data_IF_973266719732
#
_entry.id   IF_973266719732
#
_cell.length_a   1.000
_cell.length_b   1.000
_cell.length_c   1.000
_cell.angle_alpha   90.00
_cell.angle_beta   90.00
_cell.angle_gamma   90.00
#
_symmetry.space_group_name_H-M   'P 1'
#
loop_
_entity.id
_entity.type
_entity.pdbx_description
1 polymer ?
#
# COMPACT_ATOMS: atom_id res chain seq x y z
N UNK A 1 -5.34 9.30 8.47
CA UNK A 1 -4.84 8.66 6.88
C UNK A 1 -4.44 7.60 6.88
N UNK A 2 -3.69 7.63 5.35
CA UNK A 2 -3.18 6.59 4.88
C UNK A 2 -1.48 6.25 4.99
N UNK A 3 -1.14 8.13 5.68
CA UNK A 3 0.24 8.12 5.41
C UNK A 3 1.20 6.89 6.57
N UNK A 4 0.51 6.60 7.61
CA UNK A 4 1.35 6.12 8.62
C UNK A 4 1.56 4.54 8.08
N UNK A 5 0.28 3.62 7.43
CA UNK A 5 0.41 2.65 6.61
C UNK A 5 1.34 2.75 5.51
N UNK A 6 1.05 3.45 4.23
CA UNK A 6 2.32 3.91 3.68
C UNK A 6 3.77 3.75 4.10
N UNK A 7 4.31 4.30 5.17
CA UNK A 7 5.40 4.45 5.90
C UNK A 7 5.66 3.37 6.30
N UNK A 8 4.74 2.67 7.11
CA UNK A 8 5.21 0.76 7.60
C UNK A 8 5.57 0.02 6.45
N UNK A 9 4.51 0.11 5.81
CA UNK A 9 5.11 -0.68 4.32
C UNK A 9 6.13 -0.62 3.72
N UNK A 10 6.84 0.82 3.86
CA UNK A 10 8.10 1.18 3.14
C UNK A 10 9.00 0.47 3.94
N UNK A 11 8.83 0.31 5.44
CA UNK A 11 10.35 0.29 6.35
C UNK A 11 9.88 -1.68 6.44
N UNK A 12 8.71 -1.96 6.21
CA UNK A 12 8.88 -3.25 6.51
C UNK A 12 9.58 -4.10 4.51
N UNK A 13 9.07 -3.26 3.37
CA UNK A 13 10.10 -3.52 2.72
C UNK A 13 11.48 -3.67 2.52
N UNK A 14 11.40 -2.88 2.99
CA UNK A 14 13.35 -2.05 2.70
C UNK A 14 13.87 -1.97 3.73
N UNK A 15 13.77 -2.31 4.88
CA UNK A 15 14.76 -2.65 6.29
C UNK A 15 14.20 -4.07 6.36
N UNK A 16 13.32 -4.34 6.40
CA UNK A 16 13.23 -6.11 7.40
C UNK A 16 13.04 -7.03 6.33
N UNK A 17 12.37 -6.19 4.88
CA UNK A 17 12.36 -7.30 4.20
C UNK A 17 11.00 -8.21 4.16
N UNK A 18 10.43 -7.52 5.14
CA UNK A 18 8.75 -8.35 5.46
C UNK A 18 8.21 -8.19 4.32
N UNK A 19 7.67 -8.69 3.11
CA UNK A 19 7.08 -8.57 2.23
C UNK A 19 5.72 -8.59 2.79
N UNK A 20 5.46 -10.05 3.31
CA UNK A 20 4.30 -10.09 3.63
C UNK A 20 3.07 -9.13 4.75
N UNK A 21 4.03 -8.30 5.93
CA UNK A 21 3.92 -7.57 6.69
C UNK A 21 3.60 -6.16 5.83
N UNK A 22 4.29 -6.09 4.73
CA UNK A 22 4.13 -4.57 3.50
C UNK A 22 3.36 -4.73 2.99
N UNK A 23 2.76 -6.28 2.79
CA UNK A 23 1.29 -6.05 2.09
C UNK A 23 0.22 -6.14 2.52
N UNK A 24 0.25 -6.49 3.81
CA UNK A 24 -1.12 -6.23 4.75
C UNK A 24 -0.65 -4.55 5.37
N UNK A 25 0.07 -3.88 5.43
CA UNK A 25 -0.05 -2.57 5.74
C UNK A 25 -0.24 -1.68 4.70
N UNK A 26 -0.34 -2.34 3.30
CA UNK A 26 -0.68 -1.38 1.68
C UNK A 26 -1.83 -2.11 1.75
N UNK A 27 -2.25 -2.81 2.20
CA UNK A 27 -3.86 -3.54 1.89
C UNK A 27 -4.99 -2.67 2.89
N UNK A 28 -4.17 -2.41 4.13
CA UNK A 28 -4.89 -1.50 5.26
C UNK A 28 -5.04 0.24 4.61
N UNK A 29 -4.19 0.63 4.02
CA UNK A 29 -4.35 2.15 3.39
C UNK A 29 -4.79 2.03 2.66
N UNK A 30 -5.14 0.90 1.09
CA UNK A 30 -5.56 1.04 0.33
C UNK A 30 -7.52 1.21 0.79
N UNK A 31 -7.48 -0.18 2.13
CA UNK A 31 -9.18 0.37 2.16
C UNK A 31 -9.61 1.30 2.78
N UNK A 32 -8.49 1.59 3.67
CA UNK A 32 -9.08 3.40 4.06
C UNK A 32 -9.25 4.38 2.53
N UNK A 33 -8.52 4.39 1.98
CA UNK A 33 -8.41 5.05 0.47
C UNK A 33 -9.67 4.65 -0.32
N UNK A 34 -10.23 3.62 0.09
CA UNK A 34 -11.50 3.47 -0.95
C UNK A 34 -12.98 3.81 -0.64
N UNK A 35 -12.96 4.09 0.19
CA UNK A 35 -14.44 5.28 0.87
C UNK A 35 -14.28 6.44 -0.02
N UNK A 36 -15.66 6.51 -0.35
CA UNK A 36 -15.84 6.93 -1.57
C UNK A 36 -16.20 8.41 -1.11
N UNK A 37 -15.54 9.51 -1.58
CA UNK A 37 -15.92 11.09 -1.00
C UNK A 37 -16.27 11.72 -2.28
N UNK A 38 -17.90 12.67 -1.79
CA UNK A 38 -17.78 13.41 -3.03
C UNK A 38 -16.81 14.30 -3.49
N UNK A 39 -15.77 15.24 -2.56
CA UNK A 39 -15.03 15.66 -2.70
C UNK A 39 -13.84 15.59 -2.58
N UNK A 40 -13.87 14.09 -2.83
CA UNK A 40 -11.93 13.96 -2.96
C UNK A 40 -11.55 14.62 -4.42
N UNK A 41 -10.35 15.19 -3.89
CA UNK A 41 -9.70 15.47 -5.18
C UNK A 41 -8.86 14.76 -5.85
N UNK A 42 -8.46 15.07 -6.81
CA UNK A 42 -7.55 14.16 -7.67
C UNK A 42 -6.42 13.20 -7.77
N UNK A 43 -5.93 13.91 -6.44
CA UNK A 43 -4.30 13.40 -5.98
C UNK A 43 -4.60 12.23 -5.45
N UNK A 44 -6.32 11.57 -4.52
CA UNK A 44 -6.72 10.81 -4.23
C UNK A 44 -6.77 9.52 -5.26
N UNK A 45 -7.13 10.08 -6.45
CA UNK A 45 -6.86 8.73 -6.93
C UNK A 45 -5.53 7.98 -7.69
N UNK A 46 -4.76 9.20 -7.58
CA UNK A 46 -3.27 8.61 -8.06
C UNK A 46 -3.02 8.20 -6.84
N UNK A 47 -3.12 8.42 -5.75
CA UNK A 47 -2.94 7.56 -4.75
C UNK A 47 -3.28 6.39 -4.20
N UNK A 48 -4.60 6.18 -5.05
CA UNK A 48 -4.65 4.54 -4.96
C UNK A 48 -4.47 3.66 -5.66
N UNK A 49 -3.88 4.47 -7.06
CA UNK A 49 -3.27 4.09 -8.20
C UNK A 49 -1.70 3.39 -7.51
N UNK A 50 -1.23 4.25 -6.81
CA UNK A 50 -0.13 4.17 -6.65
C UNK A 50 0.39 2.89 -5.52
N UNK A 51 -0.78 3.03 -4.53
CA UNK A 51 -1.06 1.84 -3.53
C UNK A 51 -1.55 0.39 -4.50
N UNK A 52 -1.79 0.56 -5.68
CA UNK A 52 -2.75 -0.86 -6.11
C UNK A 52 -1.24 -1.31 -6.88
N UNK A 53 -0.62 -0.30 -7.39
CA UNK A 53 0.98 -0.85 -7.44
C UNK A 53 1.97 -1.46 -6.97
N UNK A 54 1.76 -0.55 -6.00
CA UNK A 54 2.80 -1.45 -4.90
C UNK A 54 2.03 -2.46 -4.39
N UNK A 55 0.81 -2.70 -4.41
CA UNK A 55 0.31 -3.65 -3.88
C UNK A 55 1.04 -4.98 -4.76
N UNK A 56 0.46 -4.66 -5.86
CA UNK A 56 1.02 -6.01 -6.79
C UNK A 56 1.96 -6.23 -6.75
N UNK A 57 3.41 -5.13 -7.11
CA UNK A 57 4.86 -5.25 -7.06
C UNK A 57 5.36 -6.26 -5.61
N UNK A 58 4.63 -6.28 -4.65
CA UNK A 58 5.02 -7.27 -2.94
C UNK A 58 4.06 -7.99 -3.17
N UNK A 59 3.16 -8.17 -3.96
CA UNK A 59 2.80 -9.64 -3.94
C UNK A 59 3.38 -10.72 -4.79
N UNK A 60 4.13 -9.79 -5.82
CA UNK A 60 4.84 -10.85 -6.69
C UNK A 60 6.02 -11.12 -5.90
N UNK A 61 6.58 -10.21 -5.13
CA UNK A 61 8.28 -10.41 -4.23
C UNK A 61 8.03 -10.95 -3.29
N UNK A 62 6.49 -11.31 -2.69
CA UNK A 62 6.21 -12.27 -1.76
C UNK A 62 5.92 -13.84 -2.26
N UNK A 63 5.81 -13.74 -3.27
CA UNK A 63 5.60 -15.00 -4.08
C UNK A 63 7.31 -15.76 -4.55
N UNK A 64 7.59 -14.55 -4.87
CA UNK A 64 8.98 -14.97 -5.19
C UNK A 64 10.13 -15.48 -4.37
N UNK A 65 9.73 -15.08 -3.15
CA UNK A 65 10.96 -15.19 -1.84
C UNK A 65 10.82 -16.22 -1.53
N UNK A 66 10.01 -16.70 -1.63
CA UNK A 66 9.97 -18.32 -0.88
C UNK A 66 10.83 -19.74 -1.49
#
# INVERSE_FOLDING_TARGET
>A
GTKPYIELAKHYEHYERDYESALDMTRRAMALSAEPSLFDPPSVQEEQNALQYRYDRLKKKAAQNR
#
